data_IF_145742445050
#
_entry.id   IF_145742445050
#
_cell.length_a   1.000
_cell.length_b   1.000
_cell.length_c   1.000
_cell.angle_alpha   90.00
_cell.angle_beta   90.00
_cell.angle_gamma   90.00
#
_symmetry.space_group_name_H-M   'P 1'
#
loop_
_entity.id
_entity.type
_entity.pdbx_description
1 polymer ?
#
# COMPACT_ATOMS: atom_id res chain seq x y z
N UNK A 1 2.80 -37.99 -44.14
CA UNK A 1 2.87 -36.54 -43.62
C UNK A 1 2.38 -36.49 -41.84
N UNK A 2 3.65 -36.68 -41.56
CA UNK A 2 3.48 -36.12 -40.04
C UNK A 2 5.04 -35.57 -39.89
N UNK A 3 6.32 -35.35 -40.50
CA UNK A 3 7.59 -34.73 -39.76
C UNK A 3 7.29 -33.25 -40.15
N UNK A 4 6.83 -33.09 -41.06
CA UNK A 4 6.81 -31.41 -41.15
C UNK A 4 5.71 -30.65 -40.21
N UNK A 5 4.83 -31.19 -39.92
CA UNK A 5 3.68 -30.68 -38.71
C UNK A 5 4.07 -30.80 -37.22
N UNK A 6 4.84 -31.63 -36.87
CA UNK A 6 5.75 -31.97 -35.72
C UNK A 6 6.59 -30.75 -35.73
N UNK A 7 7.81 -30.72 -36.19
CA UNK A 7 8.62 -29.71 -36.60
C UNK A 7 8.05 -28.04 -36.95
N UNK A 8 6.92 -28.00 -37.04
CA UNK A 8 6.18 -26.89 -37.15
C UNK A 8 5.37 -26.51 -35.80
N UNK A 9 4.95 -27.30 -34.93
CA UNK A 9 4.62 -27.69 -33.86
C UNK A 9 5.46 -27.24 -32.95
N UNK A 10 6.79 -27.84 -32.92
CA UNK A 10 7.93 -27.49 -31.89
C UNK A 10 8.38 -26.36 -32.24
N UNK A 11 8.27 -25.57 -33.40
CA UNK A 11 8.88 -24.29 -33.70
C UNK A 11 7.70 -22.97 -33.04
N UNK A 12 6.43 -23.70 -33.47
CA UNK A 12 5.36 -22.76 -32.59
C UNK A 12 5.45 -22.31 -31.04
N UNK A 13 5.66 -23.72 -30.22
CA UNK A 13 6.14 -24.08 -29.00
C UNK A 13 7.04 -23.10 -28.85
N UNK A 14 8.15 -23.27 -28.98
CA UNK A 14 9.17 -22.98 -28.26
C UNK A 14 9.14 -21.43 -28.78
N UNK A 15 9.13 -20.82 -29.97
CA UNK A 15 8.85 -19.43 -30.22
C UNK A 15 7.29 -18.80 -29.21
N UNK A 16 6.57 -19.05 -29.23
CA UNK A 16 5.35 -19.19 -27.94
C UNK A 16 5.64 -18.65 -26.58
N UNK A 17 6.28 -20.18 -26.25
CA UNK A 17 7.02 -19.92 -25.16
C UNK A 17 8.29 -18.92 -24.70
N UNK A 18 9.20 -19.39 -25.59
CA UNK A 18 10.06 -17.55 -25.62
C UNK A 18 9.61 -16.66 -25.52
N UNK A 19 8.52 -16.12 -26.00
CA UNK A 19 8.03 -14.55 -26.14
C UNK A 19 7.13 -14.08 -24.95
N UNK A 20 6.45 -15.69 -24.72
CA UNK A 20 5.57 -15.49 -23.17
C UNK A 20 6.85 -15.40 -21.73
N UNK A 21 7.87 -16.23 -21.92
CA UNK A 21 8.87 -15.92 -21.05
C UNK A 21 9.33 -14.64 -20.97
N UNK A 22 10.22 -13.97 -22.34
CA UNK A 22 10.93 -12.63 -22.55
C UNK A 22 9.15 -11.67 -22.21
N UNK A 23 8.21 -11.66 -22.26
CA UNK A 23 7.34 -10.83 -21.66
C UNK A 23 6.81 -10.72 -20.08
N UNK A 24 7.14 -11.82 -19.63
CA UNK A 24 6.67 -12.21 -18.10
C UNK A 24 8.29 -11.14 -17.40
N UNK A 25 9.40 -11.93 -18.01
CA UNK A 25 11.02 -11.23 -18.03
C UNK A 25 10.85 -9.57 -17.89
N UNK A 26 10.29 -9.01 -18.76
CA UNK A 26 10.19 -7.64 -19.32
C UNK A 26 9.19 -7.43 -18.20
N UNK A 27 8.21 -7.63 -17.66
CA UNK A 27 6.75 -6.89 -16.88
C UNK A 27 7.75 -7.17 -15.52
N UNK A 28 8.49 -8.30 -14.97
CA UNK A 28 9.50 -7.92 -13.57
C UNK A 28 10.20 -7.00 -13.61
N UNK A 29 10.74 -6.38 -14.82
CA UNK A 29 11.94 -5.70 -14.88
C UNK A 29 11.06 -3.93 -14.42
N UNK A 30 9.76 -4.25 -15.11
CA UNK A 30 9.13 -3.03 -15.28
C UNK A 30 8.62 -2.71 -13.68
N UNK A 31 8.29 -3.98 -13.07
CA UNK A 31 7.60 -4.01 -11.66
C UNK A 31 8.51 -2.99 -10.61
N UNK A 32 9.98 -3.60 -11.05
CA UNK A 32 10.92 -3.09 -9.65
C UNK A 32 11.27 -2.03 -10.07
N UNK A 33 10.85 -1.10 -10.98
CA UNK A 33 10.76 0.10 -10.91
C UNK A 33 9.49 0.87 -10.24
N UNK A 34 8.46 0.17 -10.35
CA UNK A 34 7.21 0.81 -9.69
C UNK A 34 7.58 0.68 -8.33
N UNK A 35 8.39 -0.45 -8.33
CA UNK A 35 8.31 -0.79 -6.66
C UNK A 35 8.95 0.12 -5.80
N UNK A 36 10.07 0.90 -6.44
CA UNK A 36 10.95 1.88 -5.72
C UNK A 36 10.29 3.03 -5.65
N UNK A 37 9.26 3.57 -6.63
CA UNK A 37 8.67 4.39 -6.83
C UNK A 37 7.65 4.65 -5.46
N UNK A 38 6.77 3.12 -5.43
CA UNK A 38 6.24 2.77 -4.75
C UNK A 38 6.18 3.29 -3.20
N UNK A 39 7.69 2.18 -2.59
CA UNK A 39 8.28 2.77 -2.21
C UNK A 39 8.49 3.72 -1.32
N UNK A 40 8.65 4.97 -1.71
CA UNK A 40 8.91 6.97 -1.50
C UNK A 40 7.61 7.19 -1.35
N UNK A 41 6.13 6.09 -1.71
CA UNK A 41 4.77 6.78 -0.86
C UNK A 41 4.29 6.17 0.05
N UNK A 42 4.23 4.96 -0.15
CA UNK A 42 3.96 4.12 1.06
C UNK A 42 5.24 3.05 2.00
N UNK A 43 5.02 2.93 3.12
CA UNK A 43 5.77 2.82 4.50
C UNK A 43 4.66 1.79 4.84
N UNK A 44 5.44 0.44 4.91
CA UNK A 44 4.74 -0.80 5.57
C UNK A 44 5.27 -0.88 6.87
N UNK A 45 4.36 -1.29 7.35
CA UNK A 45 4.86 -1.39 9.09
C UNK A 45 4.17 -2.83 9.56
N UNK A 46 5.00 -3.56 10.02
CA UNK A 46 4.80 -5.23 10.60
C UNK A 46 4.96 -5.40 12.44
N UNK A 47 4.17 -5.44 13.35
CA UNK A 47 4.69 -5.86 14.41
C UNK A 47 3.24 -6.52 15.51
N UNK A 48 3.55 -6.75 16.38
CA UNK A 48 2.81 -7.11 17.22
C UNK A 48 1.88 -6.56 18.38
N UNK A 49 0.58 -6.51 18.28
CA UNK A 49 -0.32 -5.69 19.12
C UNK A 49 -0.70 -6.63 20.34
N UNK A 50 -0.54 -6.34 21.67
CA UNK A 50 -0.57 -6.88 22.62
C UNK A 50 -2.00 -6.18 23.24
N UNK A 51 -2.93 -6.17 23.45
CA UNK A 51 -4.31 -5.82 24.10
C UNK A 51 -4.72 -6.84 25.49
N UNK A 52 -4.66 -5.56 26.29
CA UNK A 52 -4.77 -6.23 27.68
C UNK A 52 -6.46 -5.21 28.04
N UNK A 53 -7.32 -5.96 28.45
CA UNK A 53 -8.99 -5.00 28.99
C UNK A 53 -8.43 -5.69 30.68
N UNK A 54 -9.13 -4.47 30.85
CA UNK A 54 -8.68 -4.89 32.59
C UNK A 54 -10.68 -4.89 33.27
N UNK A 55 -11.26 -4.21 32.42
CA UNK A 55 -12.93 -4.98 32.95
C UNK A 55 -13.90 -5.25 31.73
N UNK A 56 -15.26 -5.52 32.23
CA UNK A 56 -15.65 -5.74 33.70
C UNK A 56 -14.55 -7.71 33.84
N UNK A 57 -14.47 -8.05 32.97
CA UNK A 57 -13.58 -9.44 33.09
C UNK A 57 -12.45 -8.80 32.16
N UNK A 58 -11.00 -9.54 33.02
CA UNK A 58 -9.44 -9.64 32.59
C UNK A 58 -9.39 -10.42 31.11
N UNK A 59 -9.13 -9.99 30.43
CA UNK A 59 -8.51 -10.45 28.96
C UNK A 59 -7.65 -9.90 28.35
N UNK A 60 -6.60 -10.87 27.87
CA UNK A 60 -5.44 -10.17 27.37
C UNK A 60 -4.98 -11.12 25.70
N UNK A 61 -4.76 -10.43 24.82
CA UNK A 61 -4.14 -11.07 23.77
C UNK A 61 -3.15 -10.66 22.76
N UNK A 62 -2.46 -11.29 21.67
CA UNK A 62 -1.72 -10.72 20.69
C UNK A 62 -2.04 -11.23 19.54
N UNK A 63 -1.83 -10.22 18.31
CA UNK A 63 -2.07 -10.65 17.48
C UNK A 63 -0.99 -9.55 16.62
N UNK A 64 -0.53 -10.45 14.97
CA UNK A 64 0.12 -9.68 13.89
C UNK A 64 -0.96 -8.48 13.72
N UNK A 65 -0.20 -7.19 13.41
CA UNK A 65 -0.46 -6.29 12.81
C UNK A 65 0.29 -5.25 12.12
N UNK A 66 -0.48 -5.59 10.47
CA UNK A 66 -0.04 -4.89 9.62
C UNK A 66 -0.72 -3.20 9.31
N UNK A 67 0.43 -2.67 9.30
CA UNK A 67 0.09 -1.15 8.80
C UNK A 67 0.80 -0.47 7.75
N UNK A 68 0.06 0.17 6.82
CA UNK A 68 0.29 1.13 5.50
C UNK A 68 0.34 2.50 6.11
N UNK A 69 1.55 3.29 5.96
CA UNK A 69 1.16 4.72 6.56
C UNK A 69 1.79 5.49 4.73
N UNK A 70 0.70 6.10 4.18
CA UNK A 70 0.73 6.83 2.64
C UNK A 70 0.67 7.97 2.89
N UNK A 71 1.50 8.13 2.17
CA UNK A 71 1.54 9.94 1.68
C UNK A 71 0.57 10.45 0.69
N UNK A 72 -0.67 11.15 1.07
CA UNK A 72 -1.54 11.31 0.85
C UNK A 72 -1.17 12.58 -0.46
N UNK A 73 -0.54 13.58 -0.10
CA UNK A 73 0.30 14.50 -1.27
C UNK A 73 0.64 13.66 -2.76
N UNK A 74 1.14 12.16 -2.31
CA UNK A 74 1.49 11.48 -3.87
C UNK A 74 0.93 10.62 -3.77
N UNK A 75 -0.53 10.23 -3.76
CA UNK A 75 -1.42 8.72 -3.81
C UNK A 75 -0.82 8.14 -4.94
N UNK A 76 -0.44 6.40 -4.53
CA UNK A 76 -0.02 5.54 -5.76
C UNK A 76 -1.37 5.38 -6.40
N UNK A 77 -2.62 5.57 -6.06
CA UNK A 77 -4.08 4.97 -6.67
C UNK A 77 -4.86 6.12 -6.03
N UNK A 78 -6.13 6.47 -6.36
CA UNK A 78 -7.02 7.00 -5.98
C UNK A 78 -7.88 6.14 -5.16
N UNK A 79 -7.86 5.72 -3.87
CA UNK A 79 -8.70 4.51 -3.49
C UNK A 79 -10.59 5.26 -2.79
N UNK A 80 -11.07 4.73 -3.10
CA UNK A 80 -12.62 5.14 -2.95
C UNK A 80 -12.40 4.80 -1.08
N UNK A 81 -13.41 6.12 -0.57
CA UNK A 81 -13.96 6.19 0.68
C UNK A 81 -12.37 6.31 1.90
N UNK A 82 -11.75 7.52 1.85
CA UNK A 82 -11.33 8.78 2.79
C UNK A 82 -10.80 9.20 2.44
N UNK A 83 -10.48 10.49 3.06
CA UNK A 83 -10.36 11.73 3.25
C UNK A 83 -8.79 12.10 2.03
N UNK A 84 -9.25 13.44 1.36
CA UNK A 84 -7.92 13.84 0.35
C UNK A 84 -7.06 14.73 1.16
N UNK A 85 -6.14 14.94 1.08
CA UNK A 85 -4.85 15.73 1.62
C UNK A 85 -4.99 16.69 1.82
N UNK A 86 -6.32 17.33 0.86
CA UNK A 86 -6.56 19.02 0.86
C UNK A 86 -7.78 19.07 2.31
N UNK A 87 -8.72 18.16 2.13
CA UNK A 87 -9.82 18.15 3.27
C UNK A 87 -9.05 17.67 4.81
N UNK A 88 -8.06 16.27 4.75
CA UNK A 88 -7.50 16.28 5.81
C UNK A 88 -6.89 17.68 6.52
N UNK A 89 -6.19 18.84 5.55
CA UNK A 89 -5.48 19.80 5.80
C UNK A 89 -6.53 20.61 6.44
N UNK A 90 -7.67 20.88 5.72
CA UNK A 90 -8.47 21.89 5.71
C UNK A 90 -9.24 22.06 7.09
N UNK A 91 -9.25 20.24 7.35
CA UNK A 91 -9.82 19.93 8.81
C UNK A 91 -8.77 20.15 10.15
N UNK A 92 -7.81 19.87 9.88
CA UNK A 92 -6.74 20.21 10.97
C UNK A 92 -5.94 21.65 10.78
N UNK A 93 -6.21 22.38 10.16
CA UNK A 93 -5.92 23.73 9.64
C UNK A 93 -4.32 23.65 9.94
N UNK A 94 -3.92 22.90 8.59
CA UNK A 94 -2.56 22.89 8.07
C UNK A 94 -2.01 23.00 6.91
N UNK A 95 -0.71 23.14 7.10
CA UNK A 95 0.06 23.73 5.42
C UNK A 95 0.83 22.66 4.70
N UNK A 96 1.27 21.83 5.68
CA UNK A 96 2.45 20.81 5.41
C UNK A 96 1.86 19.71 4.85
N UNK A 97 2.31 17.95 5.04
CA UNK A 97 2.28 17.08 4.13
C UNK A 97 1.41 16.11 4.99
N UNK A 98 -0.21 15.56 4.59
CA UNK A 98 -0.66 14.53 4.85
C UNK A 98 -0.26 13.13 4.70
N UNK A 99 -0.09 12.26 6.08
CA UNK A 99 0.15 11.14 6.05
C UNK A 99 -1.16 10.00 6.44
N UNK A 100 -1.92 9.00 5.83
CA UNK A 100 -2.57 8.13 6.55
C UNK A 100 -1.93 6.81 6.44
N UNK A 101 -2.19 6.43 8.02
CA UNK A 101 -1.85 5.33 8.70
C UNK A 101 -3.17 4.28 8.46
N UNK A 102 -3.14 3.14 7.72
CA UNK A 102 -4.53 2.48 7.83
C UNK A 102 -3.87 1.06 7.43
N UNK A 103 -5.04 -0.03 8.01
CA UNK A 103 -4.57 -1.53 8.16
C UNK A 103 -5.53 -1.46 6.42
N UNK A 104 -4.25 -1.81 5.41
CA UNK A 104 -4.67 -2.18 4.38
C UNK A 104 -5.37 -3.62 4.13
N UNK A 105 -6.64 -3.83 2.90
CA UNK A 105 -7.77 -4.43 3.69
C UNK A 105 -7.03 -6.40 3.37
N UNK A 106 -7.37 -6.98 3.54
CA UNK A 106 -7.11 -8.41 3.98
C UNK A 106 -8.10 -9.46 3.74
N UNK A 107 -8.64 -10.50 2.66
CA UNK A 107 -8.91 -11.18 2.83
C UNK A 107 -10.95 -11.03 2.25
N UNK A 108 -10.75 -9.47 1.69
CA UNK A 108 -12.05 -9.37 1.00
C UNK A 108 -12.47 -8.30 2.66
N UNK A 109 -12.15 -8.47 3.70
CA UNK A 109 -12.75 -7.80 5.19
C UNK A 109 -12.25 -6.17 4.96
N UNK A 110 -12.47 -5.22 4.89
CA UNK A 110 -12.06 -3.95 5.34
C UNK A 110 -12.08 -3.97 6.99
N UNK A 111 -10.82 -4.22 7.27
CA UNK A 111 -10.45 -4.53 9.03
C UNK A 111 -9.77 -3.44 9.70
N UNK A 112 -9.76 -2.43 9.30
CA UNK A 112 -9.59 -0.86 9.93
C UNK A 112 -10.26 -0.40 10.15
N UNK A 113 -10.60 -0.26 11.88
CA UNK A 113 -12.02 -0.18 12.46
C UNK A 113 -11.74 1.56 12.38
N UNK A 114 -10.47 1.94 12.29
CA UNK A 114 -10.05 3.43 12.07
C UNK A 114 -9.04 3.51 11.12
N UNK A 115 -8.97 4.78 10.52
CA UNK A 115 -7.67 5.27 9.99
C UNK A 115 -7.49 6.99 10.92
N UNK A 116 -6.31 7.19 10.64
CA UNK A 116 -5.40 7.83 10.82
C UNK A 116 -5.01 8.73 10.16
N UNK A 117 -4.63 10.09 10.40
CA UNK A 117 -4.34 11.34 9.53
C UNK A 117 -3.16 11.49 10.12
N UNK A 118 -2.10 11.92 9.77
CA UNK A 118 -1.08 12.97 10.41
C UNK A 118 -0.92 14.01 9.59
N UNK A 119 -1.47 15.54 9.87
CA UNK A 119 -1.39 16.84 9.42
C UNK A 119 -0.36 17.31 9.68
N UNK A 120 0.75 17.60 8.89
CA UNK A 120 1.69 18.63 9.23
C UNK A 120 2.11 19.74 8.97
N UNK A 121 1.99 20.51 9.57
CA UNK A 121 2.95 22.14 9.22
C UNK A 121 4.18 22.29 8.77
N UNK A 122 4.47 23.65 7.66
CA UNK A 122 5.75 23.66 7.41
C UNK A 122 6.03 24.64 7.80
N UNK A 123 6.84 25.08 8.68
CA UNK A 123 7.42 26.48 8.99
C UNK A 123 9.24 26.08 8.67
N UNK A 124 9.27 27.14 7.16
CA UNK A 124 10.50 27.18 6.60
C UNK A 124 10.93 25.55 6.48
N UNK A 125 11.87 24.84 6.74
CA UNK A 125 12.56 23.85 6.04
C UNK A 125 11.99 22.82 6.96
N UNK A 126 11.21 23.16 8.32
CA UNK A 126 11.20 22.24 9.67
C UNK A 126 9.68 21.90 9.17
N UNK A 127 9.54 20.52 9.63
CA UNK A 127 8.27 19.72 9.39
C UNK A 127 8.16 19.52 10.80
N UNK A 128 6.48 20.11 11.60
CA UNK A 128 6.12 19.23 13.04
C UNK A 128 4.95 18.88 12.53
N UNK A 129 4.68 17.85 13.23
CA UNK A 129 3.09 17.31 13.23
C UNK A 129 2.09 18.25 14.50
N UNK A 130 1.52 18.60 13.56
CA UNK A 130 0.33 19.10 14.68
C UNK A 130 -0.74 18.90 14.80
N UNK A 131 -1.55 17.93 13.85
CA UNK A 131 -3.02 17.09 14.34
C UNK A 131 -2.60 15.77 13.92
N UNK A 132 -3.43 15.19 14.58
CA UNK A 132 -3.71 13.35 13.77
C UNK A 132 -5.52 13.82 13.71
N UNK A 133 -5.65 13.66 12.49
CA UNK A 133 -7.18 13.23 12.73
C UNK A 133 -7.78 11.89 12.73
N UNK A 134 -9.01 11.27 12.94
CA UNK A 134 -9.38 9.41 12.94
C UNK A 134 -10.77 9.97 12.51
N UNK A 135 -11.04 8.94 11.69
CA UNK A 135 -12.09 8.63 10.97
C UNK A 135 -12.45 6.95 11.04
#
# INVERSE_FOLDING_TARGET
MTPLFVLCYIMYTTITSTTLSLLLGLRRISSRRSSEEIANVIALYEGTVYHERCHPARNSFRFQARYALIDLDRPPYSPPNYLSADDARRAAKTNGPVHLLRIPPSLGYERSPVNYYYCYDIEGSTKTLKKCLVE
#
